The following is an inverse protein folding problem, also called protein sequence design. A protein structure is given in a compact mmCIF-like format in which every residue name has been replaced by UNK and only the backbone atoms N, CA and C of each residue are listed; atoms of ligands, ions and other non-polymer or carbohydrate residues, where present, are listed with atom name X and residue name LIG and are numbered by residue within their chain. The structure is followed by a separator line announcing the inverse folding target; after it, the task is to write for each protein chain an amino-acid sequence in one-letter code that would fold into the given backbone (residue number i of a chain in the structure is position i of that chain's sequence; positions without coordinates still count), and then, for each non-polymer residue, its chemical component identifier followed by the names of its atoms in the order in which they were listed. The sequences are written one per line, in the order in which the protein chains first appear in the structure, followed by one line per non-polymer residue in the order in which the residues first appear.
data_IF_851789744371
#
_entry.id   IF_851789744371
#
_cell.length_a   1.000
_cell.length_b   1.000
_cell.length_c   1.000
_cell.angle_alpha   90.00
_cell.angle_beta   90.00
_cell.angle_gamma   90.00
#
_symmetry.space_group_name_H-M   'P 1'
#
loop_
_entity.id
_entity.type
_entity.pdbx_description
1 polymer ?
#
# COMPACT_ATOMS: atom_id res chain seq x y z
N UNK A 1 -24.15 8.86 20.68
CA UNK A 1 -23.92 8.11 19.15
C UNK A 1 -22.46 7.77 19.29
N UNK A 2 -23.24 6.20 18.96
CA UNK A 2 -22.14 5.21 19.12
C UNK A 2 -21.30 5.26 17.14
N UNK A 3 -20.01 4.99 17.64
CA UNK A 3 -19.45 4.51 16.44
C UNK A 3 -19.09 3.17 15.78
N UNK A 4 -19.71 2.68 14.80
CA UNK A 4 -19.78 1.33 14.43
C UNK A 4 -18.21 0.58 14.44
N UNK A 5 -18.03 -0.59 14.75
CA UNK A 5 -16.61 -1.31 14.25
C UNK A 5 -16.63 -1.54 12.98
N UNK A 6 -15.88 -0.83 12.04
CA UNK A 6 -15.24 -1.15 10.64
C UNK A 6 -14.98 -2.58 10.22
N UNK A 7 -15.58 -2.93 9.54
CA UNK A 7 -14.68 -4.69 8.94
C UNK A 7 -13.91 -4.39 7.60
N UNK A 8 -12.75 -4.38 7.57
CA UNK A 8 -11.92 -4.24 6.13
C UNK A 8 -11.91 -5.12 5.27
N UNK A 9 -12.62 -5.00 4.40
CA UNK A 9 -13.28 -6.46 3.49
C UNK A 9 -13.56 -5.44 1.94
N UNK A 10 -13.52 -6.51 1.22
CA UNK A 10 -13.45 -6.14 -0.06
C UNK A 10 -14.82 -6.32 -1.04
N UNK A 11 -16.06 -6.25 -0.53
CA UNK A 11 -17.51 -6.20 -0.35
C UNK A 11 -17.93 -5.40 -1.47
N UNK A 12 -17.41 -4.21 -1.77
CA UNK A 12 -17.54 -2.77 -2.86
C UNK A 12 -16.53 -2.67 -4.38
N UNK A 13 -16.88 -2.29 -4.86
CA UNK A 13 -16.27 -2.09 -6.06
C UNK A 13 -14.23 -1.21 -5.73
N UNK A 14 -13.43 -1.70 -6.13
CA UNK A 14 -12.34 -0.81 -5.84
C UNK A 14 -11.87 0.01 -7.03
N UNK A 15 -11.22 1.30 -6.64
CA UNK A 15 -10.40 2.10 -7.28
C UNK A 15 -9.15 1.64 -8.20
N UNK A 16 -9.54 1.33 -9.22
CA UNK A 16 -8.77 0.75 -10.21
C UNK A 16 -7.44 2.07 -11.09
N UNK A 17 -6.32 1.41 -10.67
CA UNK A 17 -5.59 2.50 -11.46
C UNK A 17 -4.23 2.02 -11.17
N UNK A 18 -3.22 1.94 -12.60
CA UNK A 18 -2.03 1.76 -13.01
C UNK A 18 -1.08 2.72 -11.97
N UNK A 19 -0.04 2.45 -11.51
CA UNK A 19 1.17 3.78 -10.87
C UNK A 19 1.14 4.74 -12.28
N UNK A 20 1.23 5.66 -11.92
CA UNK A 20 2.04 7.34 -12.74
C UNK A 20 2.68 6.54 -13.46
N UNK A 21 2.98 6.03 -14.80
CA UNK A 21 3.44 5.67 -16.05
C UNK A 21 5.03 6.32 -15.86
N UNK A 22 5.18 7.65 -15.67
CA UNK A 22 6.84 8.11 -15.22
C UNK A 22 7.57 7.26 -14.13
N UNK A 23 6.91 6.67 -13.11
CA UNK A 23 7.15 5.84 -11.87
C UNK A 23 7.44 4.37 -12.63
N UNK A 24 6.83 3.75 -13.45
CA UNK A 24 6.91 1.94 -13.94
C UNK A 24 8.44 1.74 -14.43
N UNK A 25 9.20 0.84 -13.68
CA UNK A 25 10.59 0.48 -13.95
C UNK A 25 9.94 -1.04 -14.87
N UNK A 26 8.96 -1.94 -14.39
CA UNK A 26 9.05 -2.77 -15.42
C UNK A 26 7.18 -3.30 -15.95
N UNK A 27 7.17 -4.16 -16.42
CA UNK A 27 5.49 -4.54 -16.27
C UNK A 27 4.61 -3.16 -16.54
N UNK A 28 3.12 -3.87 -16.73
CA UNK A 28 2.22 -3.16 -16.36
C UNK A 28 1.47 -3.35 -15.46
N UNK A 29 1.72 -2.87 -14.36
CA UNK A 29 1.02 -3.60 -12.72
C UNK A 29 0.03 -2.24 -13.05
N UNK A 30 -1.42 -3.17 -12.36
CA UNK A 30 -2.31 -2.17 -12.20
C UNK A 30 -2.87 -2.50 -10.44
N UNK A 31 -2.79 -1.59 -9.72
CA UNK A 31 -3.20 -1.02 -8.46
C UNK A 31 -4.79 -1.56 -7.98
N UNK A 32 -5.69 -2.10 -7.55
CA UNK A 32 -6.75 -1.51 -6.57
C UNK A 32 -6.97 -1.28 -5.24
N UNK A 33 -7.62 -0.44 -4.97
CA UNK A 33 -7.83 -0.02 -3.88
C UNK A 33 -8.99 -0.22 -3.12
N UNK A 34 -9.24 -0.77 -2.00
CA UNK A 34 -10.47 -0.71 -1.21
C UNK A 34 -10.30 0.19 -0.06
N UNK A 35 -10.50 1.55 0.09
CA UNK A 35 -10.08 2.57 1.02
C UNK A 35 -11.34 2.21 1.97
N UNK A 36 -11.58 1.65 2.99
CA UNK A 36 -12.62 1.39 4.04
C UNK A 36 -13.12 2.22 4.70
N UNK A 37 -12.02 2.93 5.61
CA UNK A 37 -11.86 3.78 6.50
C UNK A 37 -11.25 4.98 6.43
N UNK A 38 -11.52 6.42 6.20
CA UNK A 38 -10.96 7.52 6.51
C UNK A 38 -12.00 8.33 7.86
N UNK A 39 -10.90 8.78 8.77
CA UNK A 39 -11.19 9.47 9.96
C UNK A 39 -11.73 10.44 9.62
N UNK A 40 -12.31 11.63 10.72
CA UNK A 40 -12.94 12.57 10.03
C UNK A 40 -11.98 13.94 9.78
N UNK A 41 -10.38 13.61 10.20
CA UNK A 41 -9.57 14.75 10.14
C UNK A 41 -8.94 14.13 8.40
N UNK A 42 -8.76 13.26 7.83
CA UNK A 42 -8.31 13.28 6.76
C UNK A 42 -6.92 12.57 7.07
N UNK A 43 -6.44 12.10 8.25
CA UNK A 43 -4.95 11.78 8.35
C UNK A 43 -5.31 10.18 8.61
N UNK A 44 -5.96 9.66 8.95
CA UNK A 44 -5.61 7.89 9.64
C UNK A 44 -7.01 7.32 8.23
N UNK A 45 -6.26 6.29 7.34
CA UNK A 45 -6.74 5.32 6.21
C UNK A 45 -6.53 3.94 6.81
N UNK A 46 -7.91 3.32 6.17
CA UNK A 46 -7.43 2.01 6.75
C UNK A 46 -8.16 0.66 5.47
N UNK A 47 -7.83 0.36 4.84
CA UNK A 47 -8.65 -0.70 3.82
C UNK A 47 -7.23 -1.94 3.33
N UNK A 48 -7.44 -2.41 2.05
CA UNK A 48 -7.46 -3.33 1.40
C UNK A 48 -6.61 -2.55 0.28
N UNK A 49 -5.04 -3.63 -0.64
CA UNK A 49 -5.11 -2.82 -1.75
C UNK A 49 -4.33 -4.13 -2.35
N UNK A 50 -4.60 -4.17 -3.54
CA UNK A 50 -3.53 -5.50 -4.69
C UNK A 50 -2.95 -4.99 -5.39
N UNK A 51 -2.02 -5.31 -5.94
CA UNK A 51 -1.47 -5.22 -6.90
C UNK A 51 -0.85 -6.84 -8.06
N UNK A 52 -1.01 -6.14 -9.58
CA UNK A 52 -0.45 -7.27 -10.05
C UNK A 52 0.97 -7.32 -10.55
N UNK A 53 1.99 -8.19 -11.17
CA UNK A 53 3.08 -8.03 -11.28
C UNK A 53 3.70 -6.93 -12.35
N UNK A 54 4.86 -5.87 -11.39
CA UNK A 54 5.27 -5.11 -12.29
C UNK A 54 6.30 -4.48 -11.13
N UNK A 55 6.73 -3.45 -11.79
CA UNK A 55 8.06 -3.00 -10.50
C UNK A 55 7.82 -0.90 -11.00
N UNK A 56 7.87 -0.35 -9.52
CA UNK A 56 7.57 1.09 -9.52
C UNK A 56 7.90 1.66 -8.77
N UNK A 57 8.79 3.09 -8.98
CA UNK A 57 9.22 3.76 -7.79
C UNK A 57 8.00 4.59 -6.44
N UNK A 58 8.84 4.22 -5.73
CA UNK A 58 7.11 4.98 -4.49
C UNK A 58 8.35 6.09 -3.48
N UNK A 59 7.63 7.06 -3.33
CA UNK A 59 7.87 7.82 -2.17
C UNK A 59 6.81 8.24 -1.65
N UNK A 60 7.24 7.59 -0.42
CA UNK A 60 6.09 7.77 0.77
C UNK A 60 6.13 9.09 1.43
N UNK A 61 5.13 9.75 1.86
CA UNK A 61 4.82 11.05 2.38
C UNK A 61 3.74 10.90 3.81
N UNK A 62 3.19 9.28 3.71
CA UNK A 62 2.57 9.02 5.12
C UNK A 62 3.83 7.86 5.89
N UNK A 63 2.81 7.58 7.27
CA UNK A 63 3.26 6.04 7.62
C UNK A 63 2.32 4.91 7.19
N UNK A 64 3.08 3.87 6.32
CA UNK A 64 2.13 2.73 6.06
C UNK A 64 2.49 1.59 6.91
N UNK A 65 1.89 1.30 7.41
CA UNK A 65 1.38 0.11 7.82
C UNK A 65 0.59 -1.57 7.05
N UNK A 66 1.63 -2.44 6.51
CA UNK A 66 1.32 -3.17 5.69
C UNK A 66 1.47 -4.57 5.92
N UNK A 67 0.05 -5.47 6.20
CA UNK A 67 0.48 -6.81 6.17
C UNK A 67 -0.08 -7.71 5.35
N UNK A 68 1.03 -8.25 4.51
CA UNK A 68 0.62 -9.43 3.13
C UNK A 68 -0.50 -9.91 3.77
N UNK A 69 -1.34 -10.31 2.55
CA UNK A 69 -2.52 -11.41 2.83
C UNK A 69 -2.23 -12.47 1.33
N UNK A 70 -1.61 -11.82 0.68
CA UNK A 70 -1.17 -13.03 -1.04
C UNK A 70 0.30 -12.39 -1.23
N UNK A 71 0.42 -13.10 -2.42
CA UNK A 71 1.79 -13.23 -3.01
C UNK A 71 2.81 -12.54 -2.63
N UNK A 72 4.00 -12.15 -3.48
CA UNK A 72 5.35 -11.56 -2.80
C UNK A 72 5.51 -10.67 -3.62
N UNK A 73 6.34 -9.35 -2.56
CA UNK A 73 6.92 -8.14 -2.81
C UNK A 73 8.82 -8.34 -2.46
N UNK A 74 9.15 -7.49 -3.43
CA UNK A 74 10.36 -6.93 -2.84
C UNK A 74 10.22 -5.17 -2.77
N UNK A 75 10.53 -4.77 -1.27
CA UNK A 75 10.84 -3.44 -1.34
C UNK A 75 11.99 -2.69 -1.28
N UNK A 76 12.92 -2.29 -2.02
CA UNK A 76 14.18 -1.71 -1.77
C UNK A 76 14.34 -0.13 -1.75
N UNK A 77 15.17 0.33 -0.92
CA UNK A 77 15.52 1.47 -0.53
C UNK A 77 16.25 2.59 -1.57
N UNK A 78 16.53 3.55 -1.52
CA UNK A 78 17.54 4.06 -2.62
C UNK A 78 19.12 4.26 -1.67
N UNK A 79 18.55 3.76 -0.61
CA UNK A 79 20.57 3.05 0.06
C UNK A 79 20.26 1.94 0.05
N UNK A 80 19.58 1.24 -0.78
CA UNK A 80 20.37 -0.22 -1.04
C UNK A 80 19.89 -1.53 0.31
N UNK A 81 19.16 -0.85 0.51
CA UNK A 81 18.05 -1.98 1.63
C UNK A 81 17.18 -2.58 1.23
N UNK A 82 17.51 -4.33 1.18
CA UNK A 82 16.15 -4.35 0.51
C UNK A 82 15.93 -5.79 0.83
N UNK A 83 14.25 -6.04 0.99
CA UNK A 83 13.55 -6.72 1.39
C UNK A 83 12.54 -7.59 1.09
N UNK A 84 12.19 -8.79 1.22
CA UNK A 84 10.87 -9.33 0.71
C UNK A 84 10.06 -10.00 1.61
N UNK A 85 9.21 -9.64 1.09
CA UNK A 85 8.03 -10.05 2.03
C UNK A 85 6.67 -10.65 1.35
N UNK A 86 5.55 -11.93 2.18
CA UNK A 86 5.15 -12.61 1.36
C UNK A 86 4.06 -12.60 2.61
N UNK A 87 2.73 -13.72 2.57
CA UNK A 87 1.86 -13.98 3.22
C UNK A 87 2.18 -14.02 4.75
N UNK A 88 1.49 -12.92 5.38
CA UNK A 88 1.70 -13.19 7.44
C UNK A 88 2.76 -11.63 7.46
N UNK A 89 3.33 -11.36 6.40
CA UNK A 89 4.44 -10.82 6.81
C UNK A 89 4.10 -9.21 7.40
N UNK A 90 4.16 -8.35 8.31
CA UNK A 90 4.12 -6.89 8.71
C UNK A 90 4.99 -6.48 8.77
N UNK A 91 4.92 -4.97 8.22
CA UNK A 91 6.12 -4.20 8.41
C UNK A 91 5.34 -2.97 8.20
N UNK A 92 6.36 -1.82 8.41
CA UNK A 92 5.95 -0.32 8.45
C UNK A 92 6.75 0.36 7.20
N UNK A 93 6.50 1.24 6.10
CA UNK A 93 6.82 1.62 5.42
C UNK A 93 6.86 3.33 5.80
N UNK A 94 7.99 3.91 7.07
CA UNK A 94 7.83 5.32 7.10
C UNK A 94 7.83 6.54 5.98
N UNK A 95 7.12 7.71 6.81
CA UNK A 95 7.00 8.67 5.63
C UNK A 95 8.21 8.85 5.88
N UNK A 96 8.81 9.66 4.15
CA UNK A 96 9.60 9.85 3.83
C UNK A 96 10.93 9.08 3.01
N UNK A 97 10.42 7.55 2.69
CA UNK A 97 10.45 6.63 2.19
C UNK A 97 10.59 6.66 0.75
N UNK A 98 11.99 6.36 -0.06
CA UNK A 98 12.24 6.64 -1.34
C UNK A 98 12.57 5.42 -1.77
N UNK A 99 12.18 4.72 -2.38
CA UNK A 99 13.04 3.20 -3.22
C UNK A 99 11.93 2.76 -4.41
N UNK A 100 12.01 1.12 -4.41
CA UNK A 100 11.31 0.67 -5.97
C UNK A 100 10.21 0.03 -4.78
N UNK A 101 8.98 -0.58 -5.07
CA UNK A 101 8.25 -1.65 -5.31
C UNK A 101 8.08 -2.57 -6.08
N UNK A 102 8.12 -3.49 -5.77
CA UNK A 102 8.40 -4.78 -7.32
C UNK A 102 7.46 -5.92 -6.81
N UNK A 103 6.35 -6.46 -7.36
CA UNK A 103 5.76 -7.34 -7.02
C UNK A 103 6.06 -8.49 -7.92
N UNK A 104 6.69 -9.50 -7.27
CA UNK A 104 7.31 -10.70 -8.31
C UNK A 104 6.18 -11.79 -8.35
N UNK A 105 4.62 -11.81 -7.53
CA UNK A 105 3.69 -12.65 -7.47
C UNK A 105 2.65 -11.67 -7.26
N UNK A 106 1.62 -11.69 -8.23
CA UNK A 106 0.12 -10.53 -8.00
C UNK A 106 -0.14 -11.08 -6.12
N UNK A 107 -0.20 -9.68 -5.92
CA UNK A 107 -0.04 -9.34 -4.32
C UNK A 107 -1.41 -8.83 -3.70
N UNK A 108 -1.58 -8.68 -2.26
CA UNK A 108 -2.99 -8.02 -2.02
C UNK A 108 -2.17 -8.12 -0.33
N UNK A 109 -2.76 -7.05 0.40
CA UNK A 109 -2.29 -6.69 1.55
C UNK A 109 -3.06 -5.71 2.06
N UNK A 110 -3.59 -5.92 3.66
CA UNK A 110 -4.20 -5.13 4.67
C UNK A 110 -3.21 -3.70 4.80
N UNK A 111 -3.96 -2.81 4.70
CA UNK A 111 -3.07 -1.22 5.22
C UNK A 111 -3.66 -0.56 6.09
N UNK A 112 -2.76 0.43 6.93
CA UNK A 112 -3.43 1.51 7.66
C UNK A 112 -2.40 2.57 7.00
N UNK A 113 -2.89 3.80 7.09
CA UNK A 113 -2.14 5.07 7.23
C UNK A 113 -2.40 5.67 7.64
N UNK A 114 -1.26 6.30 8.21
CA UNK A 114 -1.16 8.18 8.51
C UNK A 114 -0.29 8.58 8.00
N UNK A 115 -1.35 10.07 8.20
CA UNK A 115 -0.60 11.33 7.18
C UNK A 115 -0.60 12.55 7.86
N UNK A 116 0.73 13.24 8.61
CA UNK A 116 -0.14 13.98 9.36
C UNK A 116 -0.21 15.52 8.38
N UNK A 117 -1.18 15.72 8.79
CA UNK A 117 -1.87 17.47 8.23
C UNK A 117 -1.59 18.57 8.87
N UNK A 118 -0.78 19.63 9.28
CA UNK A 118 -0.40 20.17 10.21
C UNK A 118 -1.61 21.47 9.98
N UNK A 119 -1.92 21.84 11.14
CA UNK A 119 -3.21 22.81 11.41
C UNK A 119 -4.35 22.67 11.49
#
# INVERSE_FOLDING_TARGET
MNSPIVLLDDAFPPEVSPPPAERVIAGQPITRIWNVFADPTQQFFAGRWSASRGKWRIRYTENELCVMTCGKVVIESDAGERRTFSIGDAFVVPAGFSGTWEVLEDCSKIYAIFEHRPG
#
